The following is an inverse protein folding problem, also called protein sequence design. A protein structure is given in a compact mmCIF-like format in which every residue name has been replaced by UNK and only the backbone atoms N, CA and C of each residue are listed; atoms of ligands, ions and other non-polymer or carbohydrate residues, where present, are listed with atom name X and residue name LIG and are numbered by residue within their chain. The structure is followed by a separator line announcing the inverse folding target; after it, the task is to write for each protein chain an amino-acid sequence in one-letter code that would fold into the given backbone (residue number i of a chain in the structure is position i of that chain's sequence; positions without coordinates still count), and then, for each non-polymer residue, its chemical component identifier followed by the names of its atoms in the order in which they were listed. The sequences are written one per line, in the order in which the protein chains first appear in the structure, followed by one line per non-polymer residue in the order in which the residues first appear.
data_IF_034342160090
#
_entry.id   IF_034342160090
#
_cell.length_a   1.000
_cell.length_b   1.000
_cell.length_c   1.000
_cell.angle_alpha   90.00
_cell.angle_beta   90.00
_cell.angle_gamma   90.00
#
_symmetry.space_group_name_H-M   'P 1'
#
loop_
_entity.id
_entity.type
_entity.pdbx_description
1 polymer ?
#
# COMPACT_ATOMS: atom_id res chain seq x y z
N UNK A 1 39.45 7.89 5.93
CA UNK A 1 38.56 7.01 6.89
C UNK A 1 38.29 7.95 8.14
N UNK A 2 37.11 8.04 8.42
CA UNK A 2 36.39 9.20 9.93
C UNK A 2 37.54 9.27 10.51
N UNK A 3 36.97 10.49 11.04
CA UNK A 3 38.14 10.68 13.03
C UNK A 3 37.79 10.02 13.91
N UNK A 4 37.86 10.10 14.80
CA UNK A 4 36.94 10.23 16.28
C UNK A 4 36.32 10.39 16.78
N UNK A 5 36.16 12.32 16.13
CA UNK A 5 35.08 13.03 16.11
C UNK A 5 34.17 12.79 15.39
N UNK A 6 34.64 12.65 14.19
CA UNK A 6 33.57 12.25 13.50
C UNK A 6 32.69 11.03 13.72
N UNK A 7 32.89 10.15 14.28
CA UNK A 7 32.28 8.80 14.83
C UNK A 7 31.52 9.57 15.62
N UNK A 8 32.10 10.46 16.39
CA UNK A 8 31.14 10.72 17.87
C UNK A 8 29.98 11.47 17.58
N UNK A 9 29.94 12.48 16.35
CA UNK A 9 29.10 12.92 16.32
C UNK A 9 28.01 12.38 15.27
N UNK A 10 28.44 11.49 14.09
CA UNK A 10 27.83 10.13 13.58
C UNK A 10 26.87 9.34 14.86
N UNK A 11 27.43 9.10 16.12
CA UNK A 11 27.08 8.38 16.76
C UNK A 11 25.72 9.17 17.69
N UNK A 12 25.97 10.28 17.80
CA UNK A 12 25.05 11.53 18.65
C UNK A 12 23.53 11.86 17.58
N UNK A 13 24.27 12.13 16.22
CA UNK A 13 22.90 12.22 15.35
C UNK A 13 22.32 11.16 14.80
N UNK A 14 22.78 9.61 14.64
CA UNK A 14 22.27 8.58 14.48
C UNK A 14 21.11 8.28 15.38
N UNK A 15 21.63 8.73 16.68
CA UNK A 15 21.06 8.30 17.65
C UNK A 15 19.64 8.96 18.27
N UNK A 16 19.70 10.90 17.84
CA UNK A 16 18.32 11.25 17.74
C UNK A 16 17.64 10.78 16.38
N UNK A 17 17.88 10.46 15.22
CA UNK A 17 17.45 9.98 14.34
C UNK A 17 16.82 9.00 14.56
N UNK A 18 17.01 7.91 15.22
CA UNK A 18 17.12 6.31 15.97
C UNK A 18 14.98 7.02 16.93
N UNK A 19 15.60 8.08 17.21
CA UNK A 19 14.80 8.31 18.49
C UNK A 19 13.31 8.76 17.56
N UNK A 20 13.39 9.96 16.65
CA UNK A 20 12.61 10.44 16.07
C UNK A 20 12.18 9.21 15.05
N UNK A 21 12.58 8.42 14.71
CA UNK A 21 12.20 7.24 13.87
C UNK A 21 11.10 6.38 14.99
N UNK A 22 11.83 5.78 16.04
CA UNK A 22 10.73 5.43 17.01
C UNK A 22 9.18 6.03 17.22
N UNK A 23 9.31 7.18 17.17
CA UNK A 23 8.47 8.15 17.53
C UNK A 23 7.28 8.45 16.43
N UNK A 24 7.54 8.56 15.73
CA UNK A 24 7.10 8.56 14.11
C UNK A 24 6.39 7.20 14.02
N UNK A 25 7.03 5.53 14.10
CA UNK A 25 6.48 4.54 14.25
C UNK A 25 5.22 4.44 15.00
N UNK A 26 5.79 4.84 16.05
CA UNK A 26 4.55 4.75 17.42
C UNK A 26 3.85 5.81 17.25
N UNK A 27 3.33 6.76 16.78
CA UNK A 27 2.45 7.73 16.01
C UNK A 27 2.08 7.42 14.51
N UNK A 28 2.36 6.46 13.71
CA UNK A 28 1.77 5.67 12.76
C UNK A 28 0.92 4.67 13.68
N UNK A 29 1.41 4.00 14.19
CA UNK A 29 0.64 3.21 14.89
C UNK A 29 -0.63 3.35 15.95
N UNK A 30 -0.26 4.71 16.15
CA UNK A 30 -1.45 5.03 16.98
C UNK A 30 -2.58 5.68 15.99
N UNK A 31 -2.21 6.30 14.80
CA UNK A 31 -2.97 7.53 14.10
C UNK A 31 -3.06 6.49 12.30
N UNK A 32 -3.05 5.49 12.52
CA UNK A 32 -3.19 4.78 11.28
C UNK A 32 -3.04 5.86 9.26
N UNK A 33 -4.15 6.41 9.31
CA UNK A 33 -4.41 7.05 8.11
C UNK A 33 -4.12 8.02 8.26
N UNK A 34 -3.29 8.77 9.41
CA UNK A 34 -2.32 10.03 9.33
C UNK A 34 -1.06 10.08 8.41
N UNK A 35 -0.87 10.51 7.66
CA UNK A 35 0.29 10.18 6.46
C UNK A 35 1.37 11.02 6.31
N UNK A 36 1.91 11.67 7.20
CA UNK A 36 2.45 12.53 8.26
C UNK A 36 3.62 11.71 8.46
N UNK A 37 3.39 10.45 9.43
CA UNK A 37 4.78 9.56 10.39
C UNK A 37 5.59 8.98 8.72
N UNK A 38 4.84 8.67 7.90
CA UNK A 38 4.91 7.88 6.77
C UNK A 38 6.24 8.84 6.23
N UNK A 39 5.87 10.19 6.09
CA UNK A 39 6.83 11.06 5.33
C UNK A 39 7.79 11.57 6.04
N UNK A 40 7.81 11.62 7.77
CA UNK A 40 8.82 11.74 8.44
C UNK A 40 9.82 11.10 8.36
N UNK A 41 9.29 9.64 8.48
CA UNK A 41 10.22 8.30 8.41
C UNK A 41 11.15 8.40 7.03
N UNK A 42 10.39 8.59 6.05
CA UNK A 42 11.25 8.82 4.25
C UNK A 42 12.30 9.81 4.88
N UNK A 43 11.96 11.02 5.27
CA UNK A 43 12.82 12.21 5.34
C UNK A 43 13.97 11.90 6.10
N UNK A 44 13.87 11.13 7.44
CA UNK A 44 14.55 10.49 8.43
C UNK A 44 15.68 9.37 7.98
N UNK A 45 15.09 8.54 6.98
CA UNK A 45 15.67 7.71 6.09
C UNK A 45 16.72 8.03 5.52
N UNK A 46 16.18 9.32 4.71
CA UNK A 46 17.17 9.71 3.96
C UNK A 46 18.26 10.59 4.57
N UNK A 47 18.06 11.08 5.11
CA UNK A 47 19.24 11.78 6.26
C UNK A 47 19.87 10.57 6.82
N UNK A 48 19.80 9.32 7.47
CA UNK A 48 20.98 8.47 7.61
C UNK A 48 21.24 7.57 7.00
N UNK A 49 20.66 8.04 5.73
CA UNK A 49 21.44 6.96 4.86
C UNK A 49 22.75 8.03 4.19
N UNK A 50 22.53 9.26 4.30
CA UNK A 50 23.46 10.07 3.79
C UNK A 50 25.02 9.93 4.89
N UNK A 51 24.11 10.21 6.35
CA UNK A 51 25.15 10.07 7.71
C UNK A 51 25.64 8.84 7.69
N UNK A 52 25.23 7.62 7.48
CA UNK A 52 25.74 6.43 7.20
C UNK A 52 27.02 5.85 6.21
N UNK A 53 26.98 6.62 4.94
CA UNK A 53 27.65 6.71 3.96
C UNK A 53 28.68 7.73 4.21
N UNK A 54 28.85 8.80 4.64
CA UNK A 54 29.72 9.82 5.45
C UNK A 54 30.31 9.20 6.49
N UNK A 55 29.95 8.06 7.63
CA UNK A 55 30.74 7.20 8.09
C UNK A 55 30.98 5.96 7.96
N UNK A 56 31.12 5.63 6.24
CA UNK A 56 31.78 4.27 5.52
C UNK A 56 30.83 3.28 5.80
N UNK A 57 29.77 3.43 6.69
CA UNK A 57 28.76 2.12 6.35
C UNK A 57 27.91 2.03 4.89
N UNK A 58 28.66 1.71 4.20
CA UNK A 58 28.34 1.15 2.83
C UNK A 58 26.68 0.47 2.70
N UNK A 59 26.84 -0.78 3.35
CA UNK A 59 26.14 -1.31 2.78
C UNK A 59 24.82 -1.00 4.41
N UNK A 60 24.78 -0.48 5.55
CA UNK A 60 23.71 -0.11 6.11
C UNK A 60 23.41 1.38 5.55
N UNK A 61 24.20 1.98 4.57
CA UNK A 61 23.82 3.26 3.64
C UNK A 61 22.67 2.93 2.47
N UNK A 62 23.20 1.68 2.10
CA UNK A 62 22.58 0.54 1.15
C UNK A 62 20.62 0.49 1.99
N UNK A 63 21.02 -0.02 2.84
CA UNK A 63 19.63 -0.70 3.45
C UNK A 63 18.41 0.37 3.81
N UNK A 64 19.22 1.79 4.53
CA UNK A 64 18.32 3.16 4.35
C UNK A 64 17.78 3.38 3.20
N UNK A 65 19.04 3.56 2.32
CA UNK A 65 17.76 3.66 1.02
C UNK A 65 16.78 2.43 0.60
N UNK A 66 16.77 1.00 0.62
CA UNK A 66 16.01 0.30 0.76
C UNK A 66 14.54 0.48 1.41
N UNK A 67 14.66 1.42 2.43
CA UNK A 67 13.68 1.36 3.21
C UNK A 67 13.22 2.81 2.84
N UNK A 68 13.51 3.62 2.37
CA UNK A 68 13.62 4.72 1.82
C UNK A 68 12.39 4.96 0.79
N UNK A 69 12.95 3.60 -0.07
CA UNK A 69 12.14 3.56 -1.34
C UNK A 69 10.85 2.68 -0.90
N UNK A 70 11.11 2.19 0.15
CA UNK A 70 9.86 1.25 1.05
C UNK A 70 8.63 2.20 1.23
N UNK A 71 9.56 3.23 2.55
CA UNK A 71 8.63 4.10 1.94
C UNK A 71 7.61 4.99 1.10
N UNK A 72 8.63 5.23 0.31
CA UNK A 72 7.95 6.16 -1.01
C UNK A 72 6.89 5.44 -1.42
N UNK A 73 6.96 4.43 -1.59
CA UNK A 73 6.33 2.87 -2.02
C UNK A 73 5.01 2.99 -2.05
N UNK A 74 4.93 3.49 -0.12
CA UNK A 74 3.95 3.33 0.65
C UNK A 74 3.03 4.05 1.13
N UNK A 75 3.48 5.89 0.92
CA UNK A 75 3.16 6.71 1.35
C UNK A 75 1.43 6.61 0.54
N UNK A 76 1.45 6.82 -0.63
CA UNK A 76 0.49 7.26 -1.06
C UNK A 76 -0.54 6.20 -1.49
N UNK A 77 -0.59 4.75 -0.75
CA UNK A 77 -1.37 3.59 -0.91
C UNK A 77 -1.78 3.69 0.59
N UNK A 78 -3.05 3.23 0.71
CA UNK A 78 -3.73 2.70 2.32
C UNK A 78 -2.95 1.30 2.40
N UNK A 79 -2.34 1.53 3.51
CA UNK A 79 -2.07 -0.26 4.10
C UNK A 79 -3.35 -1.09 4.50
N UNK A 80 -3.47 -1.99 4.34
CA UNK A 80 -4.37 -2.52 4.38
C UNK A 80 -4.09 -3.05 6.14
N UNK A 81 -5.61 -2.53 6.90
CA UNK A 81 -5.75 -3.15 8.45
C UNK A 81 -5.54 -4.43 8.49
N UNK A 82 -5.53 -5.36 7.47
CA UNK A 82 -4.89 -6.38 7.94
C UNK A 82 -2.89 -7.12 7.84
N UNK A 83 -2.61 -5.79 7.09
CA UNK A 83 -1.00 -5.69 6.87
C UNK A 83 -0.45 -4.88 7.75
N UNK A 84 -0.83 -4.18 8.48
CA UNK A 84 -0.74 -3.05 9.31
C UNK A 84 0.03 -3.39 10.22
N UNK A 85 0.03 -4.26 10.88
CA UNK A 85 0.95 -5.02 12.37
C UNK A 85 2.18 -5.19 11.66
N UNK A 86 2.24 -6.07 10.28
CA UNK A 86 3.29 -6.90 9.80
C UNK A 86 4.10 -5.50 8.92
N UNK A 87 3.25 -4.49 8.90
CA UNK A 87 4.16 -3.37 8.20
C UNK A 87 4.80 -2.43 9.43
N UNK A 88 4.31 -2.31 10.87
CA UNK A 88 4.51 -1.28 11.72
C UNK A 88 6.18 -2.51 12.83
N UNK A 89 5.38 -3.93 12.18
CA UNK A 89 6.33 -4.73 12.81
C UNK A 89 7.90 -4.65 11.81
N UNK A 90 7.94 -4.25 10.79
CA UNK A 90 8.86 -4.20 9.93
C UNK A 90 9.93 -3.04 10.07
N UNK A 91 8.97 -1.73 10.25
CA UNK A 91 9.22 -0.79 10.81
C UNK A 91 10.47 -0.83 11.89
N UNK A 92 9.66 -1.50 12.64
CA UNK A 92 10.48 -1.73 13.93
C UNK A 92 11.62 -2.56 13.88
N UNK A 93 11.72 -3.79 12.97
CA UNK A 93 13.08 -4.66 12.92
C UNK A 93 13.92 -3.79 12.07
N UNK A 94 13.50 -2.85 11.77
CA UNK A 94 14.11 -1.70 10.67
C UNK A 94 15.15 -1.19 11.86
N UNK A 95 14.55 -0.68 12.54
CA UNK A 95 15.15 0.26 13.36
C UNK A 95 16.13 -0.01 14.23
N UNK A 96 15.74 -2.04 14.18
CA UNK A 96 16.68 -2.73 15.51
C UNK A 96 17.89 -2.80 14.85
N UNK A 97 18.12 -3.16 13.25
CA UNK A 97 19.12 -3.03 12.34
C UNK A 97 19.85 -1.42 12.71
N UNK A 98 19.29 -0.41 13.17
CA UNK A 98 20.28 0.55 12.88
C UNK A 98 21.10 0.92 14.83
N UNK A 99 19.43 0.62 15.43
CA UNK A 99 20.16 0.56 16.94
C UNK A 99 21.28 -0.65 17.07
N UNK A 100 21.33 -1.38 16.35
CA UNK A 100 22.53 -2.53 16.66
C UNK A 100 23.59 -2.18 15.82
N UNK A 101 23.91 -1.44 14.96
CA UNK A 101 24.77 -1.23 13.82
C UNK A 101 25.18 0.04 15.35
N UNK A 102 24.52 0.75 15.31
CA UNK A 102 25.31 2.15 16.45
C UNK A 102 25.74 1.59 17.73
N UNK A 103 25.17 0.90 18.27
CA UNK A 103 25.44 0.07 19.42
C UNK A 103 26.98 -0.83 19.45
N UNK A 104 27.20 -1.53 17.92
CA UNK A 104 28.48 -2.42 17.84
C UNK A 104 29.74 -0.80 18.06
N UNK A 105 28.85 0.36 17.09
CA UNK A 105 30.02 1.45 17.01
C UNK A 105 30.69 2.26 18.28
N UNK A 106 29.60 2.22 19.01
CA UNK A 106 30.13 2.90 20.69
C UNK A 106 30.85 1.64 21.22
N UNK A 107 31.21 0.93 20.65
CA UNK A 107 32.32 -0.17 21.17
C UNK A 107 33.44 -0.19 20.60
N UNK A 108 33.41 0.68 19.50
CA UNK A 108 34.45 0.50 18.77
C UNK A 108 34.57 -0.15 17.90
N UNK A 109 33.41 -1.45 17.40
CA UNK A 109 33.32 -2.17 16.44
C UNK A 109 32.53 -1.24 14.76
N UNK A 110 33.75 -1.24 14.10
CA UNK A 110 33.07 -0.81 12.99
C UNK A 110 32.70 -1.41 11.81
N UNK A 111 32.54 -2.53 12.08
CA UNK A 111 32.06 -3.47 11.23
C UNK A 111 30.50 -3.43 10.53
N UNK A 112 30.48 -3.18 9.31
CA UNK A 112 29.46 -3.06 8.54
C UNK A 112 28.35 -4.48 8.63
N UNK A 113 27.45 -4.27 8.65
CA UNK A 113 25.96 -5.24 7.77
C UNK A 113 26.45 -5.95 6.78
N UNK A 114 26.24 -7.32 6.55
CA UNK A 114 26.32 -7.98 5.36
C UNK A 114 25.86 -7.90 4.23
N UNK A 115 26.24 -7.93 3.63
CA UNK A 115 25.25 -7.75 1.96
C UNK A 115 24.37 -8.23 1.50
N UNK A 116 24.55 -9.60 1.98
CA UNK A 116 23.42 -10.84 1.41
C UNK A 116 22.27 -10.22 2.77
N UNK A 117 22.50 -10.09 4.05
CA UNK A 117 21.47 -9.38 4.73
C UNK A 117 20.49 -8.23 4.32
N UNK A 118 21.64 -7.74 3.81
CA UNK A 118 20.44 -6.43 2.62
C UNK A 118 19.81 -6.58 1.73
N UNK A 119 20.75 -7.76 0.92
CA UNK A 119 19.65 -8.19 -0.15
C UNK A 119 18.31 -8.99 0.13
N UNK A 120 18.45 -10.05 1.62
CA UNK A 120 17.23 -10.54 1.91
C UNK A 120 16.47 -9.55 2.47
N UNK A 121 16.95 -8.39 3.25
CA UNK A 121 15.74 -7.65 3.51
C UNK A 121 15.00 -7.12 2.48
N UNK A 122 15.80 -6.72 1.24
CA UNK A 122 15.28 -5.66 0.43
C UNK A 122 14.13 -7.08 -0.16
N UNK A 123 14.46 -8.19 -0.40
CA UNK A 123 13.43 -9.47 -0.85
C UNK A 123 12.22 -9.29 -0.11
N UNK A 124 12.49 -8.99 1.36
CA UNK A 124 11.10 -8.94 1.82
C UNK A 124 10.61 -7.42 1.97
N UNK A 125 11.23 -6.31 1.50
CA UNK A 125 10.41 -5.00 1.06
C UNK A 125 9.97 -5.22 -0.32
N UNK A 126 10.47 -6.30 -1.14
CA UNK A 126 9.86 -5.48 -2.42
C UNK A 126 8.66 -7.04 -1.98
N UNK A 127 8.88 -7.91 -1.65
CA UNK A 127 7.45 -8.96 -1.39
C UNK A 127 6.55 -8.39 -0.08
N UNK A 128 6.63 -7.34 0.52
CA UNK A 128 5.60 -6.66 0.82
C UNK A 128 5.02 -5.93 0.04
N UNK A 129 4.48 -6.52 -0.95
CA UNK A 129 3.42 -5.93 -2.19
C UNK A 129 2.33 -5.38 -1.30
N UNK A 130 2.54 -3.99 -1.46
CA UNK A 130 1.06 -3.59 -1.63
C UNK A 130 0.64 -4.14 -2.61
N UNK A 131 -0.37 -5.29 -2.14
CA UNK A 131 -1.44 -5.47 -2.99
C UNK A 131 -2.44 -4.37 -3.17
N UNK A 132 -2.86 -4.02 -4.43
CA UNK A 132 -3.80 -3.50 -4.78
C UNK A 132 -4.88 -3.59 -3.99
N UNK A 133 -5.52 -3.28 -2.97
CA UNK A 133 -6.44 -3.81 -2.22
C UNK A 133 -7.75 -3.39 -3.32
N UNK A 134 -8.76 -4.16 -2.87
CA UNK A 134 -9.80 -4.12 -3.85
C UNK A 134 -11.19 -3.63 -2.96
N UNK A 135 -10.70 -4.04 -1.30
CA UNK A 135 -11.32 -4.01 -0.32
C UNK A 135 -11.45 -2.51 0.40
N UNK A 136 -10.58 -1.90 -0.71
CA UNK A 136 -10.67 0.17 -0.75
C UNK A 136 -12.13 0.44 -0.47
N UNK A 137 -12.68 -0.66 -1.34
CA UNK A 137 -13.81 -0.01 -2.55
C UNK A 137 -14.92 -0.52 -1.23
N UNK A 138 -15.07 -0.28 -0.44
CA UNK A 138 -16.36 0.03 1.33
C UNK A 138 -17.53 -0.49 -0.36
N UNK A 139 -18.43 -1.39 0.09
CA UNK A 139 -19.73 -1.52 0.09
C UNK A 139 -20.26 -0.48 0.45
N UNK A 140 -20.95 0.35 -0.35
CA UNK A 140 -21.65 1.51 0.53
C UNK A 140 -22.83 0.81 1.06
N UNK A 141 -23.57 1.29 2.31
CA UNK A 141 -24.22 0.46 2.86
C UNK A 141 -25.95 0.57 2.68
N UNK A 142 -26.46 -0.19 2.51
CA UNK A 142 -28.03 -0.28 2.21
C UNK A 142 -28.61 0.92 2.66
N UNK A 143 -28.87 1.41 3.72
CA UNK A 143 -29.35 2.51 4.37
C UNK A 143 -28.46 3.78 3.48
N UNK A 144 -27.51 3.70 2.80
CA UNK A 144 -26.78 4.77 2.12
C UNK A 144 -27.68 4.86 1.00
N UNK A 145 -27.59 3.82 0.29
CA UNK A 145 -27.49 3.46 -1.23
C UNK A 145 -29.09 3.54 -1.30
N UNK A 146 -30.21 3.88 0.03
CA UNK A 146 -31.58 4.46 -0.18
C UNK A 146 -31.75 5.68 -0.03
N UNK A 147 -30.74 6.65 0.21
CA UNK A 147 -31.05 8.11 0.47
C UNK A 147 -30.32 8.56 -0.99
N UNK A 148 -28.93 7.56 -1.47
CA UNK A 148 -28.77 7.69 -2.68
C UNK A 148 -29.65 7.55 -4.18
N UNK A 149 -30.50 6.34 -4.15
CA UNK A 149 -31.30 6.90 -4.75
C UNK A 149 -32.50 7.43 -4.92
N UNK A 150 -32.85 7.86 -3.41
CA UNK A 150 -33.64 9.37 -3.59
C UNK A 150 -33.29 10.56 -4.49
N UNK A 151 -31.75 10.99 -4.92
CA UNK A 151 -31.89 11.49 -6.05
C UNK A 151 -32.26 11.40 -7.89
N UNK A 152 -32.63 11.86 -8.22
CA UNK A 152 -33.72 11.17 -9.62
C UNK A 152 -32.56 11.30 -10.83
N UNK A 153 -31.19 11.94 -10.84
CA UNK A 153 -29.31 12.13 -11.34
C UNK A 153 -29.05 10.54 -11.35
N UNK A 154 -29.30 9.73 -9.86
CA UNK A 154 -28.19 8.43 -10.05
C UNK A 154 -29.13 7.51 -10.64
N UNK A 155 -28.32 6.44 -11.25
CA UNK A 155 -29.59 5.14 -11.57
C UNK A 155 -28.21 4.29 -11.27
N UNK A 156 -29.36 3.32 -10.96
CA UNK A 156 -28.93 2.00 -10.35
C UNK A 156 -28.30 1.09 -11.72
N UNK A 157 -27.50 -0.20 -11.84
CA UNK A 157 -26.99 -0.63 -12.58
C UNK A 157 -26.42 -2.14 -12.14
N UNK A 158 -26.58 -3.25 -12.70
CA UNK A 158 -26.25 -4.43 -12.37
C UNK A 158 -25.06 -4.71 -13.36
N UNK A 159 -23.88 -4.71 -12.77
CA UNK A 159 -22.23 -5.19 -13.77
C UNK A 159 -22.28 -6.39 -13.50
N UNK A 160 -22.40 -7.34 -14.71
CA UNK A 160 -21.63 -8.45 -14.64
C UNK A 160 -20.53 -8.63 -15.40
N UNK A 161 -19.05 -9.19 -14.75
CA UNK A 161 -17.91 -9.22 -15.71
C UNK A 161 -17.59 -10.22 -15.68
N UNK A 162 -17.08 -11.36 -16.73
CA UNK A 162 -16.07 -12.27 -16.91
C UNK A 162 -14.90 -11.86 -17.33
N UNK A 163 -13.79 -12.42 -16.21
CA UNK A 163 -12.47 -12.17 -16.69
C UNK A 163 -11.84 -13.57 -17.48
N UNK A 164 -10.83 -13.29 -18.73
CA UNK A 164 -10.21 -14.58 -19.53
C UNK A 164 -9.51 -15.26 -18.79
N UNK A 165 -10.25 -16.89 -18.72
CA UNK A 165 -9.31 -18.07 -18.41
C UNK A 165 -8.14 -17.75 -18.07
N UNK A 166 -7.03 -16.76 -19.05
CA UNK A 166 -5.95 -16.66 -19.19
C UNK A 166 -5.10 -15.55 -18.32
N UNK A 167 -6.16 -14.70 -17.63
CA UNK A 167 -5.66 -13.58 -17.33
C UNK A 167 -5.18 -14.13 -15.51
N UNK A 168 -3.92 -14.08 -15.89
CA UNK A 168 -2.44 -14.24 -14.89
C UNK A 168 -2.82 -13.44 -13.60
N UNK A 169 -2.66 -12.30 -13.86
CA UNK A 169 -3.32 -11.45 -12.89
C UNK A 169 -4.51 -11.09 -12.18
N UNK A 170 -5.50 -11.88 -12.18
CA UNK A 170 -6.34 -11.57 -11.68
C UNK A 170 -6.93 -10.36 -10.57
N UNK A 171 -5.93 -10.05 -9.66
CA UNK A 171 -6.24 -9.42 -8.47
C UNK A 171 -5.85 -8.10 -9.06
N UNK A 172 -5.05 -7.82 -9.66
CA UNK A 172 -4.79 -6.47 -10.46
C UNK A 172 -5.87 -5.77 -11.58
N UNK A 173 -6.36 -6.80 -12.12
CA UNK A 173 -7.35 -6.67 -13.06
C UNK A 173 -8.86 -6.23 -12.29
N UNK A 174 -9.01 -7.16 -11.51
CA UNK A 174 -10.06 -6.55 -10.25
C UNK A 174 -9.93 -4.76 -9.78
N UNK A 175 -8.70 -4.91 -9.36
CA UNK A 175 -8.05 -3.61 -9.22
C UNK A 175 -8.73 -2.39 -10.04
N UNK A 176 -8.08 -2.73 -11.68
CA UNK A 176 -8.09 -1.50 -12.43
C UNK A 176 -9.81 -1.47 -12.85
N UNK A 177 -10.41 -2.22 -12.86
CA UNK A 177 -11.85 -2.65 -13.10
C UNK A 177 -12.80 -1.79 -11.60
N UNK A 178 -12.14 -1.77 -10.80
CA UNK A 178 -12.97 -1.15 -9.43
C UNK A 178 -12.82 0.20 -9.51
N UNK A 179 -11.35 0.76 -9.56
CA UNK A 179 -11.14 1.85 -9.47
C UNK A 179 -12.14 2.85 -11.08
N UNK A 180 -11.48 2.34 -12.03
CA UNK A 180 -12.25 2.55 -13.17
C UNK A 180 -13.96 2.90 -13.12
N UNK A 181 -14.66 2.23 -12.44
CA UNK A 181 -15.89 2.14 -11.75
C UNK A 181 -15.60 3.53 -10.87
N UNK A 182 -14.79 3.53 -9.91
CA UNK A 182 -15.14 4.52 -9.10
C UNK A 182 -14.93 5.69 -9.21
N UNK A 183 -14.38 6.07 -10.24
CA UNK A 183 -14.01 7.59 -11.26
C UNK A 183 -15.28 8.00 -11.55
N UNK A 184 -16.04 7.22 -11.56
CA UNK A 184 -17.14 7.80 -12.77
C UNK A 184 -18.34 6.65 -12.06
N UNK A 185 -18.36 6.83 -10.94
CA UNK A 185 -19.64 6.58 -9.91
C UNK A 185 -19.10 5.66 -8.10
N UNK A 186 -19.95 4.77 -8.03
CA UNK A 186 -20.09 4.67 -6.59
C UNK A 186 -20.37 2.48 -6.95
N UNK A 187 -19.46 2.34 -6.71
CA UNK A 187 -19.65 0.79 -6.23
C UNK A 187 -20.18 0.52 -5.31
N UNK A 188 -21.55 -0.19 -5.27
CA UNK A 188 -22.56 -0.72 -3.98
C UNK A 188 -22.49 -1.55 -3.05
N UNK A 189 -22.34 -2.89 -4.05
CA UNK A 189 -21.75 -4.10 -3.06
C UNK A 189 -21.25 -5.24 -4.62
N UNK A 190 -20.86 -6.46 -4.30
CA UNK A 190 -20.52 -7.52 -5.31
C UNK A 190 -20.43 -8.81 -4.83
N UNK A 191 -21.02 -9.42 -5.38
CA UNK A 191 -20.99 -11.31 -5.53
C UNK A 191 -19.56 -12.01 -6.27
N UNK A 192 -18.71 -12.36 -5.70
CA UNK A 192 -18.80 -12.84 -4.18
C UNK A 192 -18.45 -11.19 -3.65
N UNK A 193 -18.24 -11.60 -2.59
CA UNK A 193 -17.98 -9.97 -1.74
C UNK A 193 -16.30 -9.54 -1.97
N UNK A 194 -15.79 -8.54 -1.87
CA UNK A 194 -14.87 -8.14 -2.19
C UNK A 194 -13.41 -9.39 -1.74
N UNK A 195 -13.60 -9.30 -0.24
CA UNK A 195 -12.62 -9.84 0.33
C UNK A 195 -12.35 -11.57 -0.17
N UNK A 196 -13.56 -11.87 -0.67
CA UNK A 196 -13.80 -13.45 -1.35
C UNK A 196 -13.67 -13.34 -2.41
N UNK A 197 -13.46 -12.25 -3.72
CA UNK A 197 -12.64 -11.95 -4.74
C UNK A 197 -11.04 -11.86 -4.75
N UNK A 198 -10.77 -11.20 -3.60
CA UNK A 198 -9.48 -11.44 -2.98
C UNK A 198 -8.81 -12.65 -2.52
N UNK A 199 -9.32 -13.92 -2.49
CA UNK A 199 -8.70 -15.00 -2.07
C UNK A 199 -8.33 -15.77 -3.61
N UNK A 200 -7.27 -16.76 -3.57
CA UNK A 200 -6.96 -17.76 -4.44
C UNK A 200 -8.47 -18.63 -5.08
N UNK A 201 -9.53 -18.83 -4.62
CA UNK A 201 -10.18 -18.99 -5.10
C UNK A 201 -11.49 -17.99 -5.80
N UNK A 202 -10.93 -17.33 -6.98
CA UNK A 202 -11.62 -16.52 -7.67
C UNK A 202 -12.01 -17.54 -8.65
N UNK A 203 -13.58 -17.56 -8.66
CA UNK A 203 -14.14 -17.42 -9.80
C UNK A 203 -14.10 -16.36 -10.80
N UNK A 204 -14.00 -16.49 -12.39
CA UNK A 204 -13.46 -15.61 -13.31
C UNK A 204 -14.53 -14.67 -13.56
N UNK A 205 -15.71 -15.06 -12.80
CA UNK A 205 -17.17 -14.25 -13.29
C UNK A 205 -17.48 -13.48 -11.61
N UNK A 206 -18.05 -12.32 -11.44
CA UNK A 206 -18.23 -11.71 -10.59
C UNK A 206 -19.52 -10.86 -11.11
N UNK A 207 -20.36 -10.77 -10.28
CA UNK A 207 -21.31 -9.43 -10.16
C UNK A 207 -21.16 -7.82 -9.47
N UNK A 208 -21.47 -6.78 -9.74
CA UNK A 208 -21.43 -5.74 -9.33
C UNK A 208 -22.60 -4.61 -9.31
N UNK A 209 -23.12 -4.58 -7.87
CA UNK A 209 -24.23 -3.23 -8.12
C UNK A 209 -23.46 -1.86 -7.88
N UNK A 210 -24.26 -1.25 -8.86
CA UNK A 210 -22.85 0.18 -9.00
C UNK A 210 -24.07 1.15 -9.15
N UNK A 211 -23.65 2.26 -8.81
CA UNK A 211 -24.79 3.72 -9.05
C UNK A 211 -23.77 4.46 -9.78
N UNK A 212 -24.53 5.58 -10.66
CA UNK A 212 -23.71 6.71 -11.23
C UNK A 212 -24.96 7.28 -12.23
N UNK A 213 -24.06 8.26 -12.58
CA UNK A 213 -25.19 9.52 -13.37
C UNK A 213 -24.99 9.25 -14.68
N UNK A 214 -23.77 8.41 -15.13
CA UNK A 214 -23.07 8.11 -16.33
C UNK A 214 -24.55 6.89 -16.78
N UNK A 215 -24.43 7.21 -18.04
CA UNK A 215 -25.58 5.71 -18.83
C UNK A 215 -24.99 4.73 -19.23
N UNK A 216 -25.70 4.04 -20.01
CA UNK A 216 -24.92 2.29 -19.87
C UNK A 216 -23.96 2.68 -21.06
N UNK A 217 -24.00 3.46 -22.01
CA UNK A 217 -23.12 3.39 -23.06
C UNK A 217 -21.80 3.54 -22.53
N UNK A 218 -22.01 4.60 -21.57
CA UNK A 218 -20.27 5.56 -21.41
C UNK A 218 -19.67 4.56 -20.34
N UNK A 219 -20.35 3.99 -19.16
CA UNK A 219 -20.26 2.86 -18.40
C UNK A 219 -19.13 1.49 -19.19
N UNK A 220 -20.07 1.27 -20.22
CA UNK A 220 -19.64 0.19 -21.20
C UNK A 220 -17.99 0.66 -21.30
N UNK A 221 -17.86 1.78 -22.09
CA UNK A 221 -17.14 2.08 -22.55
C UNK A 221 -15.89 2.05 -21.86
N UNK A 222 -16.12 2.49 -20.68
CA UNK A 222 -14.52 2.71 -19.52
C UNK A 222 -14.18 1.07 -19.27
N UNK A 223 -15.03 0.50 -19.44
CA UNK A 223 -14.69 -0.94 -18.90
C UNK A 223 -14.50 -1.72 -20.30
N UNK A 224 -14.50 -1.41 -21.51
CA UNK A 224 -13.92 -1.60 -22.90
C UNK A 224 -12.75 -1.42 -23.01
N UNK A 225 -12.25 -0.63 -22.50
CA UNK A 225 -10.64 0.08 -22.19
C UNK A 225 -9.84 -1.04 -21.59
N UNK A 226 -10.45 -1.88 -20.46
CA UNK A 226 -9.83 -3.02 -20.06
C UNK A 226 -9.17 -3.52 -20.74
N UNK A 227 -8.42 -4.31 -20.63
CA UNK A 227 -7.85 -5.68 -20.92
C UNK A 227 -8.39 -7.06 -20.59
N UNK A 228 -8.41 -8.40 -21.06
CA UNK A 228 -8.73 -9.23 -20.64
C UNK A 228 -9.75 -10.05 -19.45
N UNK A 229 -10.70 -8.62 -20.26
CA UNK A 229 -12.26 -9.31 -19.42
C UNK A 229 -13.20 -9.95 -21.11
N UNK A 230 -13.43 -11.16 -20.74
CA UNK A 230 -14.11 -11.70 -21.32
C UNK A 230 -15.14 -11.31 -21.62
N UNK A 231 -16.16 -10.94 -21.25
CA UNK A 231 -17.54 -10.92 -21.54
C UNK A 231 -18.07 -9.76 -20.20
N UNK A 232 -18.86 -8.55 -20.55
CA UNK A 232 -19.67 -7.48 -19.83
C UNK A 232 -21.00 -7.14 -20.04
N UNK A 233 -21.33 -7.36 -18.83
CA UNK A 233 -23.40 -7.48 -19.35
C UNK A 233 -23.99 -6.51 -18.16
N UNK A 234 -24.10 -5.01 -18.42
CA UNK A 234 -24.87 -3.98 -17.56
C UNK A 234 -25.97 -3.82 -18.30
N UNK A 235 -26.89 -4.29 -16.79
CA UNK A 235 -28.62 -3.72 -16.64
C UNK A 235 -28.56 -2.72 -16.11
N UNK A 236 -29.60 -1.90 -15.92
CA UNK A 236 -30.29 -1.11 -15.56
C UNK A 236 -31.43 -1.32 -14.49
N UNK A 237 -30.98 -1.03 -13.80
CA UNK A 237 -32.05 -1.45 -12.62
C UNK A 237 -32.98 -0.86 -11.93
N UNK A 238 -35.07 -1.68 -12.30
CA UNK A 238 -35.64 -0.47 -11.63
C UNK A 238 -35.83 -0.41 -10.11
N UNK A 239 -36.09 0.65 -9.86
CA UNK A 239 -36.47 0.70 -8.58
C UNK A 239 -37.74 0.24 -7.93
N UNK A 240 -37.38 -1.20 -7.45
CA UNK A 240 -38.79 -2.27 -7.22
C UNK A 240 -39.48 -1.10 -6.08
N UNK A 241 -40.85 -1.17 -6.50
CA UNK A 241 -41.48 -0.57 -5.28
C UNK A 241 -41.33 -1.02 -3.63
#
# INVERSE_FOLDING_TARGET
MATNEDIKLFISEAEDLIQKTEDAILNLEENPENPKPIKELFFTFHTLKGLTAMAGFENLSKFCHHFETFLDNTKDKKVSAKKRTNFIDMLFESLDVLRNVIKKVKKGDMTDIDNKFVDDIKGSFDTFEVEYDITFIQPISTSEITKILGDKQEKPYKIYIRLEETCVFKKVRLYIIFRALNENGRICWTDPAPESLEKAILKNDFEIFYISQRNKPDISHVLDEILEIENIVISVLKPTH
#
